data_IF_392319697805
#
_entry.id   IF_392319697805
#
_cell.length_a   1.000
_cell.length_b   1.000
_cell.length_c   1.000
_cell.angle_alpha   90.00
_cell.angle_beta   90.00
_cell.angle_gamma   90.00
#
_symmetry.space_group_name_H-M   'P 1'
#
loop_
_entity.id
_entity.type
_entity.pdbx_description
1 polymer ?
#
# COMPACT_ATOMS: atom_id res chain seq x y z
N UNK A 1 4.02 7.74 1.99
CA UNK A 1 3.04 7.12 1.04
C UNK A 1 1.47 7.53 1.51
N UNK A 2 1.26 7.88 0.83
CA UNK A 2 -0.31 8.53 0.59
C UNK A 2 -1.37 7.66 -0.47
N UNK A 3 -2.33 7.23 0.05
CA UNK A 3 -3.48 6.75 -0.96
C UNK A 3 -4.49 7.00 -0.89
N UNK A 4 -5.48 7.77 -1.74
CA UNK A 4 -6.69 8.66 -2.18
C UNK A 4 -8.20 7.49 -2.06
N UNK A 5 -7.96 6.54 -0.50
CA UNK A 5 -9.56 6.21 -0.49
C UNK A 5 -10.91 6.63 -0.40
N UNK A 6 -10.83 7.79 -0.43
CA UNK A 6 -12.11 8.40 -0.59
C UNK A 6 -12.40 8.33 -2.01
N UNK A 7 -11.80 8.06 -3.18
CA UNK A 7 -12.79 7.97 -4.37
C UNK A 7 -13.54 6.59 -4.37
N UNK A 8 -12.25 5.43 -3.54
CA UNK A 8 -12.59 4.21 -3.61
C UNK A 8 -13.45 3.80 -2.73
N UNK A 9 -14.26 4.71 -1.57
CA UNK A 9 -15.17 4.30 -0.59
C UNK A 9 -16.57 4.66 -1.46
N UNK A 10 -16.37 5.43 -2.95
CA UNK A 10 -17.35 5.87 -3.34
C UNK A 10 -17.88 5.33 -4.61
N UNK A 11 -16.97 4.01 -5.23
CA UNK A 11 -17.22 2.80 -5.74
C UNK A 11 -18.37 2.17 -5.54
N UNK A 12 -18.49 0.94 -5.90
CA UNK A 12 -19.42 -0.03 -6.00
C UNK A 12 -18.75 -0.93 -4.67
N UNK A 13 -19.24 -1.75 -3.78
CA UNK A 13 -18.37 -2.95 -3.25
C UNK A 13 -18.07 -3.86 -4.09
N UNK A 14 -16.69 -4.49 -3.96
CA UNK A 14 -15.76 -5.15 -4.88
C UNK A 14 -15.17 -4.28 -5.93
N UNK A 15 -15.17 -3.22 -6.24
CA UNK A 15 -14.39 -1.99 -6.47
C UNK A 15 -12.75 -2.15 -5.97
N UNK A 16 -11.99 -2.25 -6.76
CA UNK A 16 -10.54 -2.74 -6.62
C UNK A 16 -9.48 -1.51 -7.37
N UNK A 17 -8.34 -1.18 -6.18
CA UNK A 17 -7.32 -0.49 -7.04
C UNK A 17 -6.09 -1.18 -6.40
N UNK A 18 -5.48 -1.41 -7.67
CA UNK A 18 -3.98 -2.07 -7.66
C UNK A 18 -3.17 -0.83 -7.70
N UNK A 19 -1.67 -0.89 -6.63
CA UNK A 19 -0.38 -0.12 -6.92
C UNK A 19 0.59 -0.73 -6.72
N UNK A 20 1.36 -0.78 -7.85
CA UNK A 20 2.91 -1.26 -7.84
C UNK A 20 3.90 -0.16 -6.47
N UNK A 21 4.44 -0.52 -5.54
CA UNK A 21 5.64 -0.08 -4.33
C UNK A 21 6.85 0.05 -4.57
N UNK A 22 7.54 0.94 -4.95
CA UNK A 22 9.10 1.45 -4.97
C UNK A 22 9.12 3.06 -3.94
N UNK A 23 9.60 2.30 -3.14
CA UNK A 23 9.26 3.70 -1.86
C UNK A 23 10.24 3.74 -1.01
N UNK A 24 11.41 4.66 -0.45
CA UNK A 24 11.98 4.83 0.70
C UNK A 24 11.59 5.04 1.43
N UNK A 25 11.53 4.08 2.58
CA UNK A 25 10.42 4.39 4.11
C UNK A 25 12.19 4.69 5.00
N UNK A 26 12.60 5.36 4.91
CA UNK A 26 13.47 5.60 5.89
C UNK A 26 13.27 6.72 6.73
N UNK A 27 12.21 7.24 6.63
CA UNK A 27 11.77 8.61 7.29
C UNK A 27 10.55 7.82 8.28
N UNK A 28 10.15 6.45 7.96
CA UNK A 28 8.91 5.89 8.38
C UNK A 28 8.95 5.86 10.27
N UNK A 29 9.74 5.65 10.15
CA UNK A 29 10.32 5.77 11.97
C UNK A 29 12.41 5.51 12.03
N UNK A 30 12.74 6.81 13.17
CA UNK A 30 13.80 6.86 13.57
C UNK A 30 14.65 5.85 13.58
N UNK A 31 13.95 4.55 14.51
CA UNK A 31 14.33 3.71 15.12
C UNK A 31 14.49 2.39 13.88
N UNK A 32 13.72 2.25 12.88
CA UNK A 32 14.23 1.19 11.64
C UNK A 32 15.05 1.89 11.21
N UNK A 33 16.03 0.36 11.20
CA UNK A 33 17.31 0.17 10.19
C UNK A 33 16.49 -0.16 8.66
N UNK A 34 16.16 0.71 8.26
CA UNK A 34 16.00 0.22 6.37
C UNK A 34 16.92 -0.14 5.71
N UNK A 35 16.48 -1.37 5.47
CA UNK A 35 18.30 -2.38 4.26
C UNK A 35 17.95 -2.18 2.71
N UNK A 36 17.07 -1.27 2.79
CA UNK A 36 16.57 -1.02 1.19
C UNK A 36 15.25 -0.56 0.69
N UNK A 37 14.78 0.00 -0.36
CA UNK A 37 14.02 0.32 -0.93
C UNK A 37 12.36 -0.56 -0.23
N UNK A 38 11.40 -0.14 -0.22
CA UNK A 38 10.28 -1.27 0.05
C UNK A 38 9.70 -1.37 -1.49
N UNK A 39 9.78 -2.64 -1.81
CA UNK A 39 8.85 -2.77 -3.16
C UNK A 39 7.71 -3.69 -2.83
N UNK A 40 7.27 -3.89 -3.74
CA UNK A 40 5.92 -4.74 -3.68
C UNK A 40 4.57 -4.34 -4.26
N UNK A 41 3.45 -5.24 -4.17
CA UNK A 41 2.23 -4.60 -4.08
C UNK A 41 0.95 -3.96 -3.59
N UNK A 42 0.42 -2.95 -3.63
CA UNK A 42 -0.84 -3.07 -2.92
C UNK A 42 -2.13 -3.60 -3.69
N UNK A 43 -3.11 -4.17 -2.82
CA UNK A 43 -4.41 -4.27 -3.45
C UNK A 43 -4.96 -3.83 -2.49
N UNK A 44 -5.95 -2.57 -2.80
CA UNK A 44 -7.79 -2.05 -1.85
C UNK A 44 -8.31 -2.38 -2.89
N UNK A 45 -9.79 -3.15 -1.77
CA UNK A 45 -10.91 -3.67 -2.08
C UNK A 45 -11.66 -3.02 -1.50
N UNK A 46 -12.76 -1.96 -1.82
CA UNK A 46 -14.10 -1.75 -1.18
C UNK A 46 -14.61 -3.27 -0.67
N UNK A 47 -15.05 -3.36 0.43
CA UNK A 47 -15.78 -4.05 1.20
C UNK A 47 -16.94 -2.95 1.54
N UNK A 48 -17.70 -3.70 1.96
CA UNK A 48 -19.24 -3.00 2.71
C UNK A 48 -19.30 -2.55 4.18
N UNK A 49 -18.07 -2.64 4.24
CA UNK A 49 -17.60 -2.18 5.91
C UNK A 49 -16.65 -0.92 6.11
N UNK A 50 -16.23 -0.49 4.84
CA UNK A 50 -14.63 -0.05 3.99
C UNK A 50 -13.77 -0.15 3.45
N UNK A 51 -12.41 -0.44 3.13
CA UNK A 51 -11.83 -0.91 2.34
C UNK A 51 -10.58 -2.02 2.95
N UNK A 52 -10.30 -2.78 2.50
CA UNK A 52 -9.41 -4.04 2.54
C UNK A 52 -8.51 -4.07 1.68
N UNK A 53 -7.14 -3.30 2.61
CA UNK A 53 -5.29 -3.55 2.12
C UNK A 53 -4.89 -5.00 2.47
N UNK A 54 -4.37 -4.98 1.38
CA UNK A 54 -3.79 -6.21 0.99
C UNK A 54 -2.34 -5.80 0.62
N UNK A 55 -1.18 -6.15 1.11
CA UNK A 55 0.35 -5.89 0.49
C UNK A 55 1.13 -7.01 0.55
N UNK A 56 1.39 -7.41 -0.70
CA UNK A 56 3.18 -8.20 -0.40
C UNK A 56 3.97 -7.39 -0.82
N UNK A 57 4.91 -7.15 0.37
CA UNK A 57 5.83 -6.79 0.08
C UNK A 57 7.22 -7.16 0.40
N UNK A 58 8.15 -6.34 -0.30
CA UNK A 58 9.75 -7.14 -0.26
C UNK A 58 10.83 -5.84 0.12
N UNK A 59 12.00 -6.35 0.33
CA UNK A 59 13.22 -5.41 0.13
C UNK A 59 13.52 -5.68 -1.08
N UNK A 60 13.62 -4.50 -1.68
CA UNK A 60 14.40 -4.87 -2.84
C UNK A 60 15.70 -5.50 -3.33
N UNK A 61 16.23 -6.52 -3.62
CA UNK A 61 17.62 -7.14 -3.43
C UNK A 61 18.28 -6.71 -4.41
N UNK A 62 19.33 -6.36 -4.68
CA UNK A 62 20.29 -5.96 -5.61
C UNK A 62 20.35 -6.68 -6.37
#
# INVERSE_FOLDING_TARGET
>A
MQFNVSQLLKEPIGAVRDYELAENIDQLDPELNVLGPLVGRLKLIRIHSGILARADLSRQQK
#
